data_IF_007341672479
#
_entry.id   IF_007341672479
#
_cell.length_a   1.000
_cell.length_b   1.000
_cell.length_c   1.000
_cell.angle_alpha   90.00
_cell.angle_beta   90.00
_cell.angle_gamma   90.00
#
_symmetry.space_group_name_H-M   'P 1'
#
loop_
_entity.id
_entity.type
_entity.pdbx_description
1 polymer ?
#
# COMPACT_ATOMS: atom_id res chain seq x y z
N UNK A 1 21.17 -17.39 -87.10
CA UNK A 1 19.92 -17.52 -86.65
C UNK A 1 19.70 -19.00 -85.82
N UNK A 2 19.27 -18.62 -84.74
CA UNK A 2 19.77 -18.83 -82.98
C UNK A 2 18.50 -19.83 -82.84
N UNK A 3 18.66 -21.39 -81.98
CA UNK A 3 18.45 -21.29 -80.75
C UNK A 3 19.18 -22.14 -80.05
N UNK A 4 19.79 -21.83 -78.80
CA UNK A 4 20.46 -22.92 -77.66
C UNK A 4 19.57 -22.91 -76.14
N UNK A 5 19.69 -24.06 -75.71
CA UNK A 5 18.62 -24.83 -75.00
C UNK A 5 18.92 -23.74 -73.66
N UNK A 6 17.96 -23.56 -72.75
CA UNK A 6 18.29 -23.00 -71.57
C UNK A 6 18.70 -23.74 -70.38
N UNK A 7 19.90 -23.78 -69.79
CA UNK A 7 19.84 -23.88 -68.03
C UNK A 7 19.55 -23.50 -67.08
N UNK A 8 18.79 -23.45 -65.94
CA UNK A 8 18.23 -22.72 -64.98
C UNK A 8 19.91 -22.58 -64.29
N UNK A 9 19.68 -21.18 -62.99
CA UNK A 9 20.32 -21.39 -61.31
C UNK A 9 21.62 -20.61 -61.74
N UNK A 10 21.73 -19.33 -60.91
CA UNK A 10 21.08 -19.27 -59.52
C UNK A 10 20.51 -17.87 -59.05
N UNK A 11 19.25 -17.82 -58.49
CA UNK A 11 19.08 -16.99 -57.53
C UNK A 11 19.36 -16.75 -56.42
N UNK A 12 20.68 -17.72 -56.03
CA UNK A 12 21.49 -17.85 -54.38
C UNK A 12 22.40 -16.17 -54.32
N UNK A 13 22.55 -15.46 -55.31
CA UNK A 13 23.28 -14.06 -55.60
C UNK A 13 22.70 -12.79 -54.72
N UNK A 14 21.53 -12.69 -55.07
CA UNK A 14 20.70 -11.61 -54.84
C UNK A 14 20.44 -11.52 -53.13
N UNK A 15 20.54 -12.73 -52.43
CA UNK A 15 19.77 -12.95 -50.43
C UNK A 15 21.33 -12.73 -50.17
N UNK A 16 22.35 -12.49 -50.48
CA UNK A 16 23.66 -12.16 -49.55
C UNK A 16 24.13 -11.07 -49.89
N UNK A 17 23.78 -10.13 -50.40
CA UNK A 17 23.97 -8.63 -50.23
C UNK A 17 23.41 -7.86 -49.66
N UNK A 18 22.18 -8.20 -49.17
CA UNK A 18 21.20 -7.72 -47.95
C UNK A 18 21.53 -7.45 -46.78
N UNK A 19 21.84 -8.72 -46.00
CA UNK A 19 22.20 -9.05 -44.95
C UNK A 19 23.69 -8.39 -44.69
N UNK A 20 24.57 -7.77 -45.34
CA UNK A 20 26.02 -7.11 -44.78
C UNK A 20 26.02 -5.90 -44.59
N UNK A 21 24.64 -5.36 -45.10
CA UNK A 21 24.49 -3.78 -45.41
C UNK A 21 23.31 -3.66 -43.83
N UNK A 22 22.88 -4.17 -43.28
CA UNK A 22 22.45 -4.05 -41.64
C UNK A 22 23.42 -4.36 -40.49
N UNK A 23 24.61 -4.61 -40.96
CA UNK A 23 25.31 -4.37 -39.90
C UNK A 23 26.49 -3.12 -39.64
N UNK A 24 26.04 -2.36 -40.40
CA UNK A 24 26.60 -0.76 -40.19
C UNK A 24 26.04 -0.19 -39.74
N UNK A 25 25.31 -0.57 -39.16
CA UNK A 25 24.43 0.68 -38.62
C UNK A 25 23.88 0.55 -37.24
N UNK A 26 24.88 -0.18 -36.20
CA UNK A 26 24.98 -0.37 -34.67
C UNK A 26 25.56 0.45 -34.44
N UNK A 27 25.57 1.19 -34.61
CA UNK A 27 25.82 2.93 -33.98
C UNK A 27 25.46 2.72 -32.47
N UNK A 28 26.58 2.63 -31.47
CA UNK A 28 27.07 3.26 -30.29
C UNK A 28 25.76 3.77 -29.56
N UNK A 29 24.43 3.02 -29.18
CA UNK A 29 23.79 3.16 -27.55
C UNK A 29 24.22 3.04 -26.47
N UNK A 30 24.70 3.92 -25.57
CA UNK A 30 25.16 3.47 -24.23
C UNK A 30 24.29 2.69 -23.12
N UNK A 31 24.62 1.58 -23.28
CA UNK A 31 24.18 0.54 -22.54
C UNK A 31 24.05 0.87 -21.29
N UNK A 32 22.47 0.81 -21.00
CA UNK A 32 22.09 1.79 -19.51
C UNK A 32 22.48 0.09 -18.70
N UNK A 33 22.82 0.97 -18.21
CA UNK A 33 22.80 0.54 -16.87
C UNK A 33 21.93 -0.48 -16.38
N UNK A 34 21.33 -1.69 -16.30
CA UNK A 34 20.08 -1.88 -15.33
C UNK A 34 20.91 -1.21 -14.09
N UNK A 35 20.05 -0.09 -13.43
CA UNK A 35 20.27 0.14 -11.78
C UNK A 35 19.69 -1.24 -11.30
N UNK A 36 20.79 -1.95 -10.63
CA UNK A 36 20.74 -2.98 -9.59
C UNK A 36 19.44 -2.20 -8.69
N UNK A 37 18.67 -3.38 -8.60
CA UNK A 37 17.50 -2.98 -7.82
C UNK A 37 18.11 -3.14 -6.35
N UNK A 38 18.61 -3.00 -6.29
CA UNK A 38 18.88 -2.72 -4.77
C UNK A 38 18.55 -1.34 -4.11
N UNK A 39 17.68 -0.52 -4.89
CA UNK A 39 16.69 0.53 -4.21
C UNK A 39 16.70 0.26 -2.96
N UNK A 40 17.24 1.18 -1.74
CA UNK A 40 16.90 0.65 -0.19
C UNK A 40 15.50 1.21 0.03
N UNK A 41 14.37 0.28 0.38
CA UNK A 41 13.06 0.53 0.38
C UNK A 41 12.56 2.05 1.46
N UNK A 42 13.37 2.21 2.51
CA UNK A 42 13.77 3.02 3.29
C UNK A 42 13.61 4.63 2.73
N UNK A 43 14.80 4.61 1.24
CA UNK A 43 15.05 5.77 0.67
C UNK A 43 13.96 5.75 -0.20
N UNK A 44 12.92 4.87 -1.06
CA UNK A 44 12.11 4.55 -1.34
C UNK A 44 10.94 5.28 -1.06
N UNK A 45 10.42 5.34 -0.13
CA UNK A 45 9.51 5.92 1.23
C UNK A 45 9.80 7.06 1.35
N UNK A 46 10.82 7.63 2.05
CA UNK A 46 11.27 8.62 2.06
C UNK A 46 11.08 9.29 0.83
N UNK A 47 11.36 9.33 -0.87
CA UNK A 47 11.40 10.18 -1.72
C UNK A 47 9.69 9.64 -1.78
N UNK A 48 8.91 9.31 -1.58
CA UNK A 48 7.62 9.16 -1.45
C UNK A 48 6.81 10.28 -0.79
N UNK A 49 7.10 9.55 0.12
CA UNK A 49 6.56 11.10 1.19
C UNK A 49 6.78 12.81 1.66
N UNK A 50 8.00 13.01 0.52
CA UNK A 50 9.10 14.15 0.42
C UNK A 50 7.57 15.17 0.20
N UNK A 51 8.52 15.84 0.84
CA UNK A 51 6.71 17.53 1.01
C UNK A 51 5.66 17.38 2.10
N UNK A 52 5.94 16.11 2.86
CA UNK A 52 5.42 15.87 4.25
C UNK A 52 5.71 16.37 5.35
N UNK A 53 7.45 16.27 4.93
CA UNK A 53 8.30 16.79 6.18
C UNK A 53 8.14 17.79 7.07
N UNK A 54 7.93 18.19 8.09
CA UNK A 54 7.41 18.79 9.12
C UNK A 54 8.71 19.70 10.05
N UNK A 55 8.92 21.45 9.97
CA UNK A 55 10.50 21.42 11.25
C UNK A 55 10.39 20.85 11.84
N UNK A 56 9.88 19.81 13.00
CA UNK A 56 10.11 19.21 14.03
C UNK A 56 9.58 17.43 13.76
N UNK A 57 10.37 16.41 13.87
CA UNK A 57 10.27 15.42 13.69
C UNK A 57 9.32 15.21 15.20
N UNK A 58 8.53 14.33 14.90
CA UNK A 58 7.50 14.35 15.91
C UNK A 58 7.78 13.23 17.40
N UNK A 59 7.21 12.78 18.41
CA UNK A 59 7.65 11.88 18.88
C UNK A 59 6.42 10.94 18.93
N UNK A 60 6.89 9.61 19.13
CA UNK A 60 6.19 8.23 18.82
C UNK A 60 5.06 8.58 19.02
N UNK A 61 3.97 7.57 18.14
CA UNK A 61 2.79 7.32 17.62
C UNK A 61 1.68 7.63 19.29
N UNK A 62 0.58 8.27 19.03
CA UNK A 62 -0.10 9.35 19.93
C UNK A 62 -1.54 8.56 19.51
N UNK A 63 -1.95 7.12 18.92
CA UNK A 63 -3.39 6.45 18.64
C UNK A 63 -2.65 5.23 18.55
N UNK A 64 -4.10 4.50 18.84
CA UNK A 64 -3.87 2.93 18.92
C UNK A 64 -4.94 2.30 18.22
N UNK A 65 -4.80 1.49 17.18
CA UNK A 65 -5.76 0.74 16.66
C UNK A 65 -6.83 0.06 17.54
N UNK A 66 -7.65 0.32 17.71
CA UNK A 66 -8.44 -0.48 18.22
C UNK A 66 -10.16 -1.56 18.05
N UNK A 67 -9.88 -1.54 16.49
CA UNK A 67 -10.69 -2.41 15.58
C UNK A 67 -10.90 -2.11 14.17
N UNK A 68 -11.67 -2.64 13.44
CA UNK A 68 -11.63 -2.34 12.36
C UNK A 68 -12.44 -3.22 11.42
N UNK A 69 -12.47 -3.79 10.43
CA UNK A 69 -12.95 -4.71 8.93
C UNK A 69 -12.26 -3.80 7.78
N UNK A 70 -12.27 -5.38 6.70
CA UNK A 70 -12.03 -5.19 5.38
C UNK A 70 -12.63 -5.93 4.51
N UNK A 71 -13.02 -5.37 3.70
CA UNK A 71 -14.25 -5.66 2.68
C UNK A 71 -13.33 -6.26 1.33
N UNK A 72 -13.03 -7.66 1.78
CA UNK A 72 -11.97 -8.04 0.36
C UNK A 72 -12.99 -8.78 -0.70
N UNK A 73 -12.81 -8.82 -1.69
CA UNK A 73 -13.00 -9.47 -2.79
C UNK A 73 -12.00 -9.98 -3.40
N UNK A 74 -12.40 -11.49 -3.65
CA UNK A 74 -11.37 -12.32 -4.28
C UNK A 74 -12.00 -12.94 -5.31
N UNK A 75 -11.55 -14.33 -5.77
CA UNK A 75 -11.87 -15.00 -7.00
C UNK A 75 -13.15 -15.92 -6.65
N UNK A 76 -13.32 -16.23 -5.10
CA UNK A 76 -14.41 -17.06 -4.87
C UNK A 76 -15.34 -16.02 -4.16
N UNK A 77 -16.44 -17.03 -4.22
CA UNK A 77 -18.02 -16.22 -3.13
C UNK A 77 -17.39 -16.28 -1.72
N UNK A 78 -16.66 -17.58 -1.14
CA UNK A 78 -16.34 -17.80 0.17
C UNK A 78 -15.54 -17.02 1.12
N UNK A 79 -14.50 -17.18 0.44
CA UNK A 79 -13.48 -15.68 0.87
C UNK A 79 -13.49 -14.82 0.85
N UNK A 80 -15.18 -14.39 0.15
CA UNK A 80 -14.86 -12.58 -0.44
C UNK A 80 -15.95 -12.17 0.50
N UNK A 81 -15.62 -10.99 1.07
CA UNK A 81 -16.85 -10.39 1.67
C UNK A 81 -16.10 -9.84 3.36
N UNK A 82 -16.66 -9.56 4.31
CA UNK A 82 -16.31 -9.09 5.32
C UNK A 82 -15.26 -9.25 6.35
N UNK A 83 -13.66 -9.04 6.56
CA UNK A 83 -12.73 -9.45 7.24
C UNK A 83 -12.82 -8.71 8.52
N UNK A 84 -13.01 -9.20 9.71
CA UNK A 84 -12.48 -8.43 10.96
C UNK A 84 -11.73 -8.45 11.64
N UNK A 85 -11.19 -7.41 12.24
CA UNK A 85 -9.51 -6.82 12.26
C UNK A 85 -8.91 -7.90 13.60
N UNK A 86 -8.13 -8.91 13.61
CA UNK A 86 -7.64 -9.88 14.64
C UNK A 86 -6.93 -9.01 15.31
N UNK A 87 -5.56 -8.89 14.52
CA UNK A 87 -4.64 -8.01 14.77
C UNK A 87 -4.46 -6.97 14.14
N UNK A 88 -3.77 -5.86 14.79
CA UNK A 88 -2.49 -4.97 13.87
C UNK A 88 -1.49 -4.51 15.42
N UNK A 89 -0.28 -4.39 14.06
CA UNK A 89 0.79 -3.78 14.99
C UNK A 89 1.23 -2.55 14.27
N UNK A 90 1.96 -1.45 14.76
CA UNK A 90 2.69 -0.39 14.38
C UNK A 90 3.93 -0.26 14.95
N UNK A 91 4.99 -0.30 13.69
CA UNK A 91 6.35 -0.02 13.69
C UNK A 91 6.44 1.09 12.99
N UNK A 92 7.60 2.04 13.81
CA UNK A 92 8.53 3.15 13.27
C UNK A 92 9.52 2.70 12.59
N UNK A 93 9.97 2.96 11.04
CA UNK A 93 10.74 3.00 10.29
C UNK A 93 12.04 3.70 10.15
N UNK A 94 11.48 5.13 9.98
CA UNK A 94 12.65 6.11 9.85
C UNK A 94 11.94 7.48 9.85
N UNK A 95 12.63 8.12 10.63
CA UNK A 95 11.58 9.63 10.89
C UNK A 95 10.24 9.91 11.34
N UNK A 96 9.35 9.83 10.23
CA UNK A 96 8.17 9.95 10.67
C UNK A 96 6.88 9.10 10.03
N UNK A 97 7.62 8.03 8.82
CA UNK A 97 7.18 7.06 8.36
C UNK A 97 7.08 5.62 9.24
N UNK A 98 6.04 5.16 9.39
CA UNK A 98 5.88 4.17 9.91
C UNK A 98 5.04 3.19 9.15
N UNK A 99 4.83 1.67 9.22
CA UNK A 99 4.75 0.47 9.39
C UNK A 99 3.20 -0.20 9.91
N UNK A 100 2.09 0.04 8.99
CA UNK A 100 0.72 -0.22 9.53
C UNK A 100 1.03 -2.05 9.26
N UNK A 101 0.79 -3.15 10.32
CA UNK A 101 0.66 -4.75 9.69
C UNK A 101 -0.51 -4.23 10.20
N UNK A 102 -1.72 -5.38 9.59
CA UNK A 102 -2.55 -5.77 10.23
C UNK A 102 -3.11 -6.95 9.53
N UNK A 103 -3.59 -7.89 10.88
CA UNK A 103 -4.52 -9.04 10.25
C UNK A 103 -5.40 -9.06 10.41
N UNK A 104 -6.52 -9.60 9.08
CA UNK A 104 -7.96 -9.48 9.43
C UNK A 104 -8.19 -10.96 8.84
N UNK A 105 -9.72 -11.67 9.97
CA UNK A 105 -10.08 -13.10 9.99
C UNK A 105 -11.40 -13.37 9.35
N UNK A 106 -11.92 -14.01 8.86
CA UNK A 106 -13.37 -14.08 8.20
C UNK A 106 -13.28 -15.22 8.61
N UNK A 107 -14.41 -15.94 9.59
CA UNK A 107 -15.21 -16.74 9.81
C UNK A 107 -15.58 -17.64 8.66
N UNK A 108 -15.45 -19.05 8.45
CA UNK A 108 -16.03 -19.98 7.55
C UNK A 108 -17.66 -19.92 7.89
N UNK A 109 -18.51 -19.96 7.47
CA UNK A 109 -20.09 -20.85 7.55
C UNK A 109 -19.27 -22.24 7.36
N UNK A 110 -19.72 -23.20 8.28
CA UNK A 110 -19.82 -24.52 8.67
C UNK A 110 -21.43 -24.98 8.16
N UNK A 111 -21.59 -25.72 6.59
CA UNK A 111 -23.29 -26.44 6.93
C UNK A 111 -23.04 -27.76 7.48
N UNK A 112 -22.67 -28.25 8.15
CA UNK A 112 -22.64 -29.39 8.75
C UNK A 112 -22.29 -29.06 10.34
N UNK A 113 -22.81 -29.15 11.32
CA UNK A 113 -22.41 -29.09 12.59
C UNK A 113 -21.58 -30.20 13.25
N UNK A 114 -20.70 -30.41 12.94
CA UNK A 114 -19.50 -31.11 13.30
C UNK A 114 -18.71 -30.04 14.55
N UNK A 115 -18.08 -31.09 15.24
CA UNK A 115 -17.42 -30.74 16.43
C UNK A 115 -15.79 -30.28 15.96
N UNK A 116 -15.13 -29.95 15.10
CA UNK A 116 -13.69 -29.08 14.82
C UNK A 116 -14.33 -28.23 14.84
N UNK A 117 -12.87 -27.69 15.44
CA UNK A 117 -12.60 -25.89 15.53
C UNK A 117 -13.08 -25.24 14.17
N UNK A 118 -13.81 -24.03 14.35
CA UNK A 118 -13.88 -23.33 13.39
C UNK A 118 -12.85 -22.68 12.50
N UNK A 119 -13.31 -23.10 11.22
CA UNK A 119 -12.25 -22.58 10.03
C UNK A 119 -12.31 -20.85 10.28
N UNK A 120 -11.31 -20.46 10.00
CA UNK A 120 -10.96 -18.87 9.31
C UNK A 120 -10.51 -18.88 8.19
N UNK A 121 -10.57 -17.85 7.37
CA UNK A 121 -9.69 -17.06 6.50
C UNK A 121 -9.25 -15.79 6.93
N UNK A 122 -7.55 -16.07 6.77
CA UNK A 122 -6.81 -14.72 7.45
C UNK A 122 -5.84 -14.09 6.17
N UNK A 123 -6.14 -12.84 6.39
CA UNK A 123 -5.77 -12.16 4.98
C UNK A 123 -4.99 -11.08 6.45
N UNK A 124 -3.73 -11.12 5.41
CA UNK A 124 -2.35 -10.13 6.38
C UNK A 124 -2.06 -9.04 5.36
N UNK A 125 -2.19 -7.68 5.55
CA UNK A 125 -1.83 -6.99 4.85
C UNK A 125 -0.88 -5.81 5.88
N UNK A 126 -0.06 -5.25 4.98
CA UNK A 126 0.94 -4.49 5.76
C UNK A 126 0.68 -2.77 4.56
N UNK A 127 0.92 -1.38 5.10
CA UNK A 127 0.83 -0.34 4.59
C UNK A 127 1.69 0.34 5.57
N UNK A 128 2.00 1.15 4.65
CA UNK A 128 3.28 2.37 4.42
C UNK A 128 2.50 3.71 5.44
N UNK A 129 2.43 4.26 6.23
CA UNK A 129 2.13 5.95 6.08
C UNK A 129 2.98 6.73 7.14
N UNK A 130 3.14 8.48 6.61
CA UNK A 130 3.87 9.36 7.28
C UNK A 130 2.52 9.42 8.08
N UNK A 131 3.11 10.21 9.61
CA UNK A 131 2.52 10.62 10.46
C UNK A 131 3.14 11.44 11.23
N UNK A 132 3.13 12.71 11.39
CA UNK A 132 4.09 13.60 12.10
C UNK A 132 3.13 14.87 13.87
N UNK A 133 2.35 13.74 14.14
CA UNK A 133 1.33 14.12 15.38
C UNK A 133 0.96 15.32 15.06
N UNK A 134 0.83 15.41 13.31
CA UNK A 134 -0.32 16.66 12.65
C UNK A 134 -1.50 16.54 13.10
N UNK A 135 -2.01 17.35 11.98
CA UNK A 135 -4.07 17.06 11.49
C UNK A 135 -3.53 16.43 10.29
N UNK A 136 -3.21 15.63 10.25
CA UNK A 136 -3.86 14.60 8.88
C UNK A 136 -2.39 13.19 9.19
N UNK A 137 -3.01 11.88 8.81
CA UNK A 137 -2.36 10.61 8.36
C UNK A 137 -2.09 10.17 7.30
N UNK A 138 -0.87 9.81 6.33
CA UNK A 138 -0.80 9.98 4.60
C UNK A 138 -0.56 8.72 4.80
N UNK A 139 -1.46 7.82 4.43
CA UNK A 139 -1.27 6.20 3.99
C UNK A 139 -0.60 5.79 2.65
N UNK A 140 0.02 5.39 2.40
CA UNK A 140 0.75 5.01 0.92
C UNK A 140 -0.56 3.90 0.42
N UNK A 141 -1.03 3.79 -0.87
CA UNK A 141 -1.64 2.60 -1.01
C UNK A 141 -1.14 2.51 -2.63
N UNK A 142 -0.76 1.21 -2.75
CA UNK A 142 -0.02 1.43 -4.41
C UNK A 142 1.10 2.39 -4.63
N UNK A 143 0.75 2.77 -5.91
CA UNK A 143 0.96 4.53 -6.26
C UNK A 143 0.77 5.45 -5.73
N UNK A 144 -0.70 5.49 -5.28
CA UNK A 144 -1.15 6.87 -4.82
C UNK A 144 -0.67 6.74 -2.97
N UNK A 145 -1.72 7.90 -2.75
CA UNK A 145 -1.92 8.36 -1.25
C UNK A 145 -2.97 8.36 -0.61
N UNK A 146 -3.06 7.77 0.02
CA UNK A 146 -4.57 8.41 1.06
C UNK A 146 -4.28 9.16 2.42
N UNK A 147 -4.56 10.71 2.02
CA UNK A 147 -4.59 11.56 3.21
C UNK A 147 -5.89 11.92 4.06
N UNK A 148 -5.90 11.51 5.22
CA UNK A 148 -7.00 11.52 6.12
C UNK A 148 -6.74 12.59 7.58
N UNK A 149 -7.74 13.42 7.09
CA UNK A 149 -7.86 14.70 8.06
C UNK A 149 -7.52 14.12 9.51
N UNK A 150 -7.25 14.12 10.75
CA UNK A 150 -6.69 14.63 12.24
C UNK A 150 -7.66 15.76 12.69
N UNK A 151 -8.91 15.98 12.62
CA UNK A 151 -9.35 17.47 13.06
C UNK A 151 -9.45 17.94 14.15
N UNK A 152 -9.37 17.06 15.46
CA UNK A 152 -9.69 16.73 16.72
C UNK A 152 -9.04 15.89 17.51
N UNK A 153 -8.17 15.51 18.54
CA UNK A 153 -7.66 14.45 19.26
C UNK A 153 -8.14 14.01 20.59
N UNK A 154 -8.75 15.50 21.06
CA UNK A 154 -9.22 15.14 22.55
C UNK A 154 -10.61 16.30 22.24
N UNK A 155 -11.46 16.12 23.34
CA UNK A 155 -12.36 17.46 23.62
C UNK A 155 -12.13 17.34 25.55
N UNK A 156 -12.07 18.40 26.04
CA UNK A 156 -12.09 19.41 27.11
C UNK A 156 -13.61 19.54 27.36
N UNK A 157 -14.04 18.88 28.26
CA UNK A 157 -15.53 19.27 28.92
C UNK A 157 -15.11 19.81 30.36
N UNK A 158 -15.28 21.48 30.22
CA UNK A 158 -15.90 22.08 31.77
C UNK A 158 -16.93 21.54 31.96
N UNK A 159 -17.37 21.01 33.34
CA UNK A 159 -18.72 21.12 33.62
C UNK A 159 -18.55 22.03 35.37
N UNK A 160 -19.57 22.71 35.60
CA UNK A 160 -19.44 23.67 36.23
C UNK A 160 -20.37 23.72 37.43
N UNK A 161 -20.33 23.03 38.35
CA UNK A 161 -21.12 22.81 39.88
C UNK A 161 -21.44 23.83 40.45
N UNK A 162 -21.00 24.95 40.45
CA UNK A 162 -20.76 26.41 41.61
C UNK A 162 -19.72 27.59 40.80
N UNK A 163 -19.78 28.18 41.33
CA UNK A 163 -18.95 29.48 41.68
C UNK A 163 -17.45 29.36 41.66
N UNK A 164 -17.43 28.60 42.76
CA UNK A 164 -16.07 28.00 43.35
C UNK A 164 -15.65 27.09 43.12
N UNK A 165 -16.37 25.81 42.23
CA UNK A 165 -16.08 24.49 41.89
C UNK A 165 -16.69 24.29 40.22
N UNK A 166 -15.66 23.71 39.75
CA UNK A 166 -15.46 23.30 38.47
C UNK A 166 -14.91 21.92 38.41
N UNK A 167 -15.31 20.80 37.51
CA UNK A 167 -14.54 19.77 37.21
C UNK A 167 -14.11 19.74 35.41
N UNK A 168 -12.78 19.32 35.34
CA UNK A 168 -12.37 19.74 34.31
C UNK A 168 -12.08 17.69 33.64
N UNK A 169 -12.81 17.25 32.58
CA UNK A 169 -12.67 16.12 31.80
C UNK A 169 -11.93 16.03 30.63
N UNK A 170 -11.16 15.04 30.21
CA UNK A 170 -10.76 15.61 29.08
C UNK A 170 -10.93 14.10 28.08
N UNK A 171 -12.00 14.01 27.26
CA UNK A 171 -12.40 12.66 26.80
C UNK A 171 -11.13 12.70 25.03
N UNK A 172 -10.03 11.49 24.93
CA UNK A 172 -10.07 11.10 23.89
C UNK A 172 -11.22 10.67 22.68
N UNK A 173 -10.60 10.88 21.61
CA UNK A 173 -11.35 10.66 20.60
C UNK A 173 -11.12 9.51 20.13
N UNK A 174 -12.11 9.41 19.43
CA UNK A 174 -12.06 7.88 18.21
C UNK A 174 -12.21 8.82 16.65
N UNK A 175 -11.38 8.05 16.24
CA UNK A 175 -11.09 8.40 14.39
C UNK A 175 -11.83 6.96 13.98
N UNK A 176 -12.35 7.68 12.49
CA UNK A 176 -12.15 5.80 11.68
C UNK A 176 -11.26 6.27 10.40
N UNK A 177 -10.64 5.79 9.93
CA UNK A 177 -9.36 5.64 8.95
C UNK A 177 -9.88 4.70 7.99
N UNK A 178 -10.27 5.70 6.74
CA UNK A 178 -11.06 4.32 5.45
C UNK A 178 -10.11 5.31 4.54
N UNK A 179 -9.65 3.82 3.71
CA UNK A 179 -8.83 3.91 2.70
C UNK A 179 -9.68 2.81 1.68
N UNK A 180 -9.05 2.56 0.47
CA UNK A 180 -9.44 1.81 -0.72
C UNK A 180 -7.99 1.32 -1.32
N UNK A 181 -7.82 -0.33 -1.22
CA UNK A 181 -6.66 -0.88 -1.94
C UNK A 181 -6.90 -1.69 -3.23
N UNK A 182 -7.24 -0.91 -4.13
CA UNK A 182 -7.86 -2.27 -5.77
C UNK A 182 -9.28 -1.98 -5.38
N UNK A 183 -9.57 -3.72 -4.79
CA UNK A 183 -10.48 -3.66 -4.67
C UNK A 183 -11.25 -4.35 -2.97
N UNK A 184 -10.26 -3.76 -2.63
CA UNK A 184 -10.51 -4.20 -1.04
C UNK A 184 -11.02 -2.55 -0.21
N UNK A 185 -12.04 -2.56 0.30
CA UNK A 185 -12.16 -1.16 1.11
C UNK A 185 -11.80 -1.51 2.67
N UNK A 186 -10.79 -0.88 3.49
CA UNK A 186 -10.46 -0.93 4.62
C UNK A 186 -10.70 0.29 5.68
N UNK A 187 -11.72 -0.31 6.45
CA UNK A 187 -11.92 1.04 7.83
C UNK A 187 -11.58 0.37 8.81
N UNK A 188 -10.51 1.29 9.73
CA UNK A 188 -10.40 1.29 10.57
C UNK A 188 -10.60 2.10 12.18
N UNK A 189 -10.63 1.94 13.10
CA UNK A 189 -11.10 3.11 14.28
C UNK A 189 -9.51 2.70 14.97
N UNK A 190 -9.59 4.18 15.35
CA UNK A 190 -8.23 4.30 16.06
C UNK A 190 -8.60 5.35 17.48
N UNK A 191 -8.11 5.23 18.50
CA UNK A 191 -8.26 5.66 19.65
C UNK A 191 -6.62 6.79 19.64
N UNK A 192 -6.87 7.77 20.06
CA UNK A 192 -5.96 8.31 20.45
C UNK A 192 -5.31 8.52 21.95
N UNK A 193 -4.25 8.46 22.42
CA UNK A 193 -3.67 8.28 23.82
C UNK A 193 -3.18 10.02 24.99
#
# INVERSE_FOLDING_TARGET
MPVQKTMPVPDALLAACLILLAALLAASAPAFAAPASGSDPIASLQQFFKGQEGKSSAPAIDFEVVGGFADITTGSKDSSGRYFLAASHITRLSGDIYRLDLAFSKKMEQDIMDFSPAYYFTENRSYYFWYNNGDRIVIKVGASQAAIPIARKEITRVDIQSMDTYSVDRQKLFKDLTFTDGNTAISLQIRFK
#
